data_IF_398421146974
#
_entry.id   IF_398421146974
#
_cell.length_a   1.000
_cell.length_b   1.000
_cell.length_c   1.000
_cell.angle_alpha   90.00
_cell.angle_beta   90.00
_cell.angle_gamma   90.00
#
_symmetry.space_group_name_H-M   'P 1'
#
loop_
_entity.id
_entity.type
_entity.pdbx_description
1 polymer ?
#
# COMPACT_ATOMS: atom_id res chain seq x y z
N UNK A 1 26.52 4.07 33.59
CA UNK A 1 25.88 5.15 32.45
C UNK A 1 24.57 4.09 31.52
N UNK A 2 23.54 3.90 32.12
CA UNK A 2 22.38 3.65 30.90
C UNK A 2 21.93 4.32 30.09
N UNK A 3 22.53 3.69 28.57
CA UNK A 3 21.30 4.36 27.77
C UNK A 3 20.46 3.81 27.64
N UNK A 4 19.18 4.58 28.49
CA UNK A 4 17.80 3.93 28.23
C UNK A 4 17.14 4.80 26.46
N UNK A 5 17.71 3.90 25.63
CA UNK A 5 17.39 4.26 24.26
C UNK A 5 15.78 3.83 24.58
N UNK A 6 14.95 4.86 24.44
CA UNK A 6 13.57 4.58 24.28
C UNK A 6 13.18 3.95 23.26
N UNK A 7 13.21 2.32 23.57
CA UNK A 7 12.55 1.52 22.33
C UNK A 7 11.14 1.88 22.05
N UNK A 8 11.37 3.00 21.05
CA UNK A 8 10.13 3.58 20.42
C UNK A 8 9.20 1.91 19.59
N UNK A 9 8.86 1.31 20.41
CA UNK A 9 7.80 -0.15 19.69
C UNK A 9 6.63 0.10 19.10
N UNK A 10 6.30 0.84 17.68
CA UNK A 10 5.06 1.78 16.84
C UNK A 10 4.50 0.40 16.68
N UNK A 11 2.90 0.52 17.40
CA UNK A 11 1.47 -0.19 16.02
C UNK A 11 1.86 -0.39 14.79
N UNK A 12 2.83 0.98 13.99
CA UNK A 12 2.72 0.96 12.79
C UNK A 12 4.21 1.49 12.82
N UNK A 13 5.20 0.68 11.62
CA UNK A 13 6.28 0.84 11.09
C UNK A 13 5.72 1.76 9.49
N UNK A 14 6.87 2.58 9.00
CA UNK A 14 6.66 2.85 7.70
C UNK A 14 8.25 3.16 7.55
N UNK A 15 8.32 3.23 6.31
CA UNK A 15 9.67 3.56 5.43
C UNK A 15 9.65 3.76 4.21
N UNK A 16 10.63 4.54 3.29
CA UNK A 16 10.81 4.85 2.30
C UNK A 16 11.84 4.43 1.69
N UNK A 17 12.52 3.11 0.98
CA UNK A 17 13.64 2.96 0.00
C UNK A 17 13.69 4.19 -0.77
N UNK A 18 14.68 4.78 -0.71
CA UNK A 18 15.12 5.40 -1.82
C UNK A 18 15.62 5.16 -3.28
N UNK A 19 14.81 6.27 -4.76
CA UNK A 19 15.32 5.83 -5.51
C UNK A 19 16.98 5.79 -6.05
N UNK A 20 17.12 3.95 -6.12
CA UNK A 20 19.08 4.05 -6.64
C UNK A 20 19.06 4.36 -8.19
N UNK A 21 20.31 4.16 -8.94
CA UNK A 21 20.17 3.89 -10.03
C UNK A 21 19.67 2.42 -10.36
N UNK A 22 19.36 1.49 -9.46
CA UNK A 22 19.36 0.16 -9.54
C UNK A 22 17.91 -0.08 -8.92
N UNK A 23 17.93 0.32 -8.36
CA UNK A 23 15.74 0.25 -7.49
C UNK A 23 14.92 0.99 -7.94
N UNK A 24 13.93 1.22 -7.73
CA UNK A 24 12.68 1.91 -7.72
C UNK A 24 12.54 2.15 -6.52
N UNK A 25 12.17 3.59 -5.66
CA UNK A 25 11.32 4.19 -5.07
C UNK A 25 10.69 3.52 -4.29
N UNK A 26 10.53 2.53 -3.09
CA UNK A 26 9.60 1.75 -2.88
C UNK A 26 9.24 2.63 -1.03
N UNK A 27 7.74 3.08 -1.35
CA UNK A 27 7.06 3.30 0.14
C UNK A 27 6.18 2.02 0.90
N UNK A 28 6.70 1.80 2.44
CA UNK A 28 5.68 0.52 3.13
C UNK A 28 5.50 1.02 3.89
N UNK A 29 4.08 1.32 4.65
CA UNK A 29 3.75 1.43 5.81
C UNK A 29 2.64 0.17 6.02
N UNK A 30 3.18 -0.17 7.75
CA UNK A 30 2.60 -2.19 7.83
C UNK A 30 1.77 -1.73 9.65
N UNK A 31 0.84 -2.16 9.85
CA UNK A 31 0.06 -2.17 11.00
C UNK A 31 0.11 -3.60 11.52
N UNK A 32 0.54 -3.60 12.90
CA UNK A 32 0.77 -4.70 13.65
C UNK A 32 -0.29 -5.13 14.81
N UNK A 33 -0.11 -6.55 14.96
CA UNK A 33 -0.59 -6.74 16.64
C UNK A 33 -0.57 -6.16 17.54
N UNK A 34 -1.43 -5.47 18.74
CA UNK A 34 -0.80 -4.99 19.72
C UNK A 34 -0.54 -6.01 20.45
N UNK A 35 -0.75 -7.23 20.76
CA UNK A 35 -0.48 -8.36 21.51
C UNK A 35 -0.58 -9.51 20.86
N UNK A 36 0.65 -10.12 21.46
CA UNK A 36 1.29 -11.32 20.90
C UNK A 36 2.68 -10.90 20.16
N UNK A 37 2.58 -12.16 19.11
CA UNK A 37 3.83 -11.77 18.66
C UNK A 37 3.97 -10.94 17.09
N UNK A 38 2.90 -10.33 17.56
CA UNK A 38 3.15 -8.85 16.44
C UNK A 38 3.15 -9.33 15.11
N UNK A 39 2.00 -10.32 14.78
CA UNK A 39 1.74 -10.03 13.74
C UNK A 39 1.37 -9.48 12.92
N UNK A 40 1.82 -9.34 11.40
CA UNK A 40 1.54 -7.83 10.75
C UNK A 40 -0.28 -8.11 9.98
N UNK A 41 -1.02 -7.03 10.16
CA UNK A 41 -2.53 -6.67 9.95
C UNK A 41 -2.56 -6.09 8.84
N UNK A 42 -1.99 -5.41 8.50
CA UNK A 42 -2.44 -4.24 7.10
C UNK A 42 -0.95 -4.16 6.83
N UNK A 43 -0.78 -4.44 5.62
CA UNK A 43 -0.02 -3.58 4.71
C UNK A 43 0.02 -2.73 3.71
N UNK A 44 0.50 -1.65 3.32
CA UNK A 44 0.29 -0.36 2.08
C UNK A 44 1.69 -0.64 2.02
N UNK A 45 1.75 -0.32 0.73
CA UNK A 45 3.17 -0.82 -0.66
C UNK A 45 2.63 0.57 -1.17
N UNK A 46 3.77 1.37 -1.84
CA UNK A 46 3.88 2.39 -2.96
C UNK A 46 4.77 2.76 -3.48
N UNK A 47 4.61 2.14 -5.09
CA UNK A 47 5.86 1.87 -5.77
C UNK A 47 5.94 3.23 -6.84
N UNK A 48 6.91 3.59 -7.72
CA UNK A 48 7.27 4.40 -8.88
C UNK A 48 7.75 3.73 -9.75
N UNK A 49 7.47 2.63 -10.40
CA UNK A 49 7.54 2.10 -11.58
C UNK A 49 6.53 0.81 -11.78
N UNK A 50 5.62 0.89 -11.69
CA UNK A 50 4.90 -0.20 -11.42
C UNK A 50 4.03 -0.57 -13.21
N UNK A 51 4.42 -1.35 -13.90
CA UNK A 51 3.61 -1.58 -15.14
C UNK A 51 2.25 -1.97 -15.18
N UNK A 52 1.54 -1.49 -15.86
CA UNK A 52 0.04 -1.79 -16.10
C UNK A 52 -0.52 -3.14 -16.43
N UNK A 53 0.54 -3.89 -17.18
CA UNK A 53 0.25 -5.08 -16.64
C UNK A 53 0.35 -6.24 -15.43
N UNK A 54 0.60 -5.68 -14.35
CA UNK A 54 0.41 -5.99 -13.00
C UNK A 54 -1.21 -6.02 -12.96
N UNK A 55 -1.77 -5.43 -13.43
CA UNK A 55 -3.11 -5.32 -13.29
C UNK A 55 -3.92 -5.70 -13.82
N UNK A 56 -3.55 -6.24 -15.54
CA UNK A 56 -4.09 -7.52 -16.27
C UNK A 56 -3.90 -8.40 -15.65
N UNK A 57 -2.81 -9.27 -15.19
CA UNK A 57 -2.56 -10.16 -14.52
C UNK A 57 -3.44 -10.25 -12.98
N UNK A 58 -3.27 -9.72 -12.14
CA UNK A 58 -4.57 -9.62 -11.26
C UNK A 58 -5.57 -10.05 -11.69
N UNK A 59 -6.32 -9.29 -12.78
CA UNK A 59 -7.80 -9.41 -13.26
C UNK A 59 -8.00 -11.23 -14.05
N UNK A 60 -6.59 -11.28 -14.43
CA UNK A 60 -6.87 -12.85 -15.32
C UNK A 60 -6.61 -13.35 -14.29
N UNK A 61 -6.10 -13.75 -13.15
CA UNK A 61 -6.01 -14.19 -11.98
C UNK A 61 -7.17 -14.35 -10.67
N UNK A 62 -8.83 -13.81 -11.47
CA UNK A 62 -9.51 -13.61 -10.36
C UNK A 62 -9.93 -12.53 -9.77
N UNK A 63 -9.53 -11.64 -10.04
CA UNK A 63 -9.36 -10.28 -9.70
C UNK A 63 -10.63 -9.56 -10.16
N UNK A 64 -11.34 -8.74 -8.66
CA UNK A 64 -12.30 -7.97 -9.48
C UNK A 64 -11.93 -6.48 -10.14
N UNK A 65 -12.24 -6.18 -10.60
CA UNK A 65 -12.04 -4.61 -11.31
C UNK A 65 -12.21 -3.42 -10.18
N UNK A 66 -11.63 -2.33 -9.65
CA UNK A 66 -12.13 -1.65 -8.95
C UNK A 66 -12.47 -0.75 -10.12
N UNK A 67 -13.59 -0.15 -9.24
CA UNK A 67 -14.36 1.15 -9.85
C UNK A 67 -13.51 2.25 -10.05
N UNK A 68 -13.56 2.91 -11.10
CA UNK A 68 -12.98 4.00 -10.92
C UNK A 68 -13.12 4.93 -10.06
N UNK A 69 -11.50 5.19 -9.14
CA UNK A 69 -11.19 6.45 -7.94
C UNK A 69 -10.94 7.28 -8.05
N UNK A 70 -9.80 7.25 -9.56
CA UNK A 70 -9.21 8.57 -10.09
C UNK A 70 -9.01 8.68 -11.37
N UNK A 71 -9.02 9.59 -12.13
CA UNK A 71 -9.02 9.32 -13.44
C UNK A 71 -7.42 8.60 -13.92
N UNK A 72 -7.71 7.80 -15.15
CA UNK A 72 -6.72 7.40 -16.10
C UNK A 72 -6.03 6.74 -14.77
N UNK A 73 -6.67 5.59 -13.52
CA UNK A 73 -6.81 4.86 -13.06
C UNK A 73 -6.97 3.81 -13.35
N UNK A 74 -6.21 2.25 -13.06
CA UNK A 74 -6.81 1.16 -13.52
C UNK A 74 -6.30 0.37 -12.26
N UNK A 75 -7.23 -0.58 -11.53
CA UNK A 75 -6.95 -1.52 -11.16
C UNK A 75 -7.95 -2.48 -10.58
N UNK A 76 -7.64 -3.82 -8.98
CA UNK A 76 -8.39 -4.81 -9.09
C UNK A 76 -8.35 -5.21 -7.31
N UNK A 77 -9.30 -5.56 -6.95
CA UNK A 77 -9.30 -6.31 -5.89
C UNK A 77 -9.51 -7.90 -5.42
N UNK A 78 -9.55 -8.49 -4.65
CA UNK A 78 -9.51 -9.65 -4.62
C UNK A 78 -9.10 -10.17 -3.27
N UNK A 79 -9.53 -11.82 -2.76
CA UNK A 79 -9.06 -12.38 -1.59
C UNK A 79 -8.01 -13.41 -1.92
N UNK A 80 -6.89 -13.64 -1.91
CA UNK A 80 -5.52 -13.92 -1.88
C UNK A 80 -5.69 -15.51 -0.80
N UNK A 81 -4.96 -16.65 -0.67
CA UNK A 81 -4.09 -17.44 0.11
C UNK A 81 -3.46 -16.68 0.79
N UNK A 82 -2.66 -15.62 1.07
CA UNK A 82 -1.88 -15.21 1.42
C UNK A 82 -2.63 -13.89 2.10
N UNK A 83 -3.90 -13.13 1.68
CA UNK A 83 -4.43 -12.59 2.13
C UNK A 83 -5.81 -11.85 2.41
N UNK A 84 -6.53 -11.66 3.21
CA UNK A 84 -7.96 -11.66 3.46
C UNK A 84 -8.78 -10.58 2.80
N UNK A 85 -7.73 -9.61 2.56
CA UNK A 85 -8.00 -8.78 1.56
C UNK A 85 -6.99 -8.07 0.45
N UNK A 86 -6.90 -7.91 -0.43
CA UNK A 86 -5.96 -6.88 -1.57
C UNK A 86 -6.59 -6.37 -2.56
N UNK A 87 -6.40 -5.11 -2.44
CA UNK A 87 -6.34 -4.29 -3.56
C UNK A 87 -5.17 -3.45 -4.52
N UNK A 88 -5.12 -3.39 -5.37
CA UNK A 88 -3.96 -2.44 -6.79
C UNK A 88 -4.74 -1.89 -7.37
N UNK A 89 -3.97 -0.39 -6.81
CA UNK A 89 -4.61 0.52 -8.20
C UNK A 89 -3.26 1.05 -9.15
N UNK A 90 -2.99 1.53 -10.09
CA UNK A 90 -2.05 1.63 -10.90
C UNK A 90 -2.80 3.48 -11.25
N UNK A 91 -2.06 4.29 -11.52
CA UNK A 91 -1.84 5.52 -12.23
C UNK A 91 -0.51 6.22 -12.38
N UNK A 92 -0.66 6.32 -14.23
CA UNK A 92 0.86 6.09 -14.43
C UNK A 92 1.57 5.25 -14.22
N UNK A 93 2.51 5.24 -13.89
CA UNK A 93 3.96 4.41 -13.63
C UNK A 93 3.60 4.37 -12.00
N UNK A 94 2.75 5.26 -11.50
CA UNK A 94 2.79 4.82 -9.93
C UNK A 94 1.52 3.82 -9.43
N UNK A 95 2.16 2.41 -8.41
CA UNK A 95 1.10 1.72 -7.98
C UNK A 95 1.05 2.02 -6.29
N UNK A 96 -0.04 1.95 -5.56
CA UNK A 96 -0.04 1.37 -4.62
C UNK A 96 -1.40 0.10 -3.94
N UNK A 97 -0.70 -0.30 -3.50
CA UNK A 97 -1.30 -1.53 -3.20
C UNK A 97 -1.27 -1.68 -1.04
N UNK A 98 -2.95 -2.75 -0.73
CA UNK A 98 -3.17 -2.21 -0.09
C UNK A 98 -3.56 -4.00 0.38
N UNK A 99 -3.13 -4.96 1.50
CA UNK A 99 -3.13 -5.77 2.10
C UNK A 99 -3.59 -5.84 3.39
N UNK A 100 -4.86 -6.99 3.65
CA UNK A 100 -4.85 -7.19 4.78
C UNK A 100 -4.72 -8.47 5.29
N UNK A 101 -3.72 -9.10 5.84
CA UNK A 101 -2.90 -10.19 6.49
C UNK A 101 -3.38 -11.18 7.46
N UNK A 102 -4.28 -10.46 8.61
CA UNK A 102 -4.71 -10.83 9.08
C UNK A 102 -6.27 -10.62 9.74
N UNK A 103 -6.62 -11.70 10.22
CA UNK A 103 -8.70 -11.14 10.38
C UNK A 103 -8.78 -10.35 11.53
N UNK A 104 -9.33 -9.40 11.30
CA UNK A 104 -9.91 -8.34 11.77
C UNK A 104 -11.43 -8.54 12.60
N UNK A 105 -12.00 -9.41 13.98
CA UNK A 105 -13.30 -9.58 14.16
C UNK A 105 -14.36 -9.09 13.61
N UNK A 106 -15.45 -9.33 12.94
CA UNK A 106 -16.71 -8.74 12.82
C UNK A 106 -16.24 -7.31 11.28
N UNK A 107 -15.19 -7.86 10.90
CA UNK A 107 -14.72 -7.25 9.46
C UNK A 107 -14.68 -7.70 8.08
N UNK A 108 -14.85 -7.45 7.03
CA UNK A 108 -14.56 -7.98 6.11
C UNK A 108 -13.12 -7.25 5.75
N UNK A 109 -12.67 -7.99 5.28
CA UNK A 109 -10.74 -7.32 4.45
C UNK A 109 -10.86 -7.37 3.38
N UNK A 110 -12.15 -7.69 2.50
CA UNK A 110 -11.79 -6.73 1.22
C UNK A 110 -12.61 -5.61 0.97
N UNK A 111 -13.70 -5.10 2.02
CA UNK A 111 -14.62 -4.37 2.46
C UNK A 111 -13.67 -3.22 2.66
N UNK A 112 -12.65 -3.65 3.58
CA UNK A 112 -11.48 -2.82 4.57
C UNK A 112 -10.54 -2.03 3.73
N UNK A 113 -9.72 -3.13 2.47
CA UNK A 113 -9.07 -2.28 1.45
C UNK A 113 -9.27 -1.56 0.58
N UNK A 114 -10.83 -2.09 0.30
CA UNK A 114 -11.48 -0.98 -0.69
C UNK A 114 -11.55 0.40 -0.43
N UNK A 115 -12.27 0.08 1.20
CA UNK A 115 -12.67 1.47 1.53
C UNK A 115 -11.22 2.58 1.97
N UNK A 116 -9.96 1.78 2.49
CA UNK A 116 -8.64 2.70 3.06
C UNK A 116 -8.55 2.79 1.20
N UNK A 117 -8.54 1.69 0.53
CA UNK A 117 -7.99 2.24 -1.32
C UNK A 117 -8.31 4.13 -1.73
N UNK A 118 -9.79 3.88 -1.53
CA UNK A 118 -10.66 4.91 -1.42
C UNK A 118 -10.14 6.36 -0.64
N UNK A 119 -9.62 6.39 0.37
CA UNK A 119 -9.48 7.04 1.33
C UNK A 119 -8.45 7.94 1.14
N UNK A 120 -7.10 6.68 0.70
CA UNK A 120 -5.98 7.16 0.26
C UNK A 120 -5.16 7.23 -0.51
N UNK A 121 -5.83 6.66 -1.53
CA UNK A 121 -5.54 6.56 -2.85
C UNK A 121 -5.43 8.36 -3.30
N UNK A 122 -6.33 8.79 -3.63
CA UNK A 122 -6.37 10.42 -3.81
C UNK A 122 -5.05 11.00 -3.75
N UNK A 123 -4.70 11.25 -2.36
CA UNK A 123 -3.83 11.70 -1.74
C UNK A 123 -2.32 10.90 -1.94
N UNK A 124 -2.11 9.77 -2.51
CA UNK A 124 -0.90 9.15 -2.29
C UNK A 124 -0.40 9.05 -4.07
N UNK A 125 -1.81 9.17 -4.97
CA UNK A 125 -1.55 9.13 -6.30
C UNK A 125 -1.89 10.31 -7.28
N UNK A 126 -2.10 11.26 -6.75
CA UNK A 126 -2.21 12.81 -7.12
C UNK A 126 -0.98 13.49 -6.95
N UNK A 127 -0.58 13.10 -5.85
CA UNK A 127 0.78 13.90 -5.80
C UNK A 127 1.41 14.27 -7.09
N UNK A 128 1.56 15.36 -7.79
CA UNK A 128 2.27 15.66 -9.29
C UNK A 128 3.92 15.74 -8.48
N UNK A 129 4.59 15.11 -9.44
CA UNK A 129 6.30 15.13 -9.18
C UNK A 129 6.50 15.96 -9.17
N UNK A 130 6.59 17.48 -8.93
CA UNK A 130 7.51 18.86 -9.14
C UNK A 130 8.01 19.28 -7.95
N UNK A 131 9.15 18.68 -7.69
CA UNK A 131 10.00 19.46 -6.70
C UNK A 131 10.06 20.75 -6.95
N UNK A 132 9.10 21.70 -6.66
CA UNK A 132 9.57 23.18 -6.39
C UNK A 132 11.64 23.38 -6.27
N UNK A 133 11.94 23.96 -7.58
CA UNK A 133 13.28 24.20 -7.26
C UNK A 133 13.20 25.52 -6.81
N UNK A 134 13.13 25.95 -5.51
CA UNK A 134 13.51 27.12 -4.87
C UNK A 134 14.96 27.10 -5.20
N UNK A 135 15.43 27.90 -5.59
CA UNK A 135 16.25 28.70 -5.23
C UNK A 135 17.73 28.42 -5.49
N UNK A 136 18.36 28.76 -6.68
CA UNK A 136 20.08 29.02 -7.02
C UNK A 136 20.60 29.79 -7.86
#
# INVERSE_FOLDING_TARGET
MELLIGQSDPLTSGGFGPKTAESVGVGSCSAYRREGDRQKVLQVVLTANASPDRVKDGLASGGTPLPEMLPNSTGFYRKTEESLGYAMLVRGEKMLAIAQLAPVQGRDGVADVLALMKLIAPRMLSASSSPVSEGS
#
